data_IF_701450864489
#
_entry.id   IF_701450864489
#
_cell.length_a   1.000
_cell.length_b   1.000
_cell.length_c   1.000
_cell.angle_alpha   90.00
_cell.angle_beta   90.00
_cell.angle_gamma   90.00
#
_symmetry.space_group_name_H-M   'P 1'
#
loop_
_entity.id
_entity.type
_entity.pdbx_description
1 polymer ?
#
# COMPACT_ATOMS: atom_id res chain seq x y z
N UNK A 1 13.04 -7.63 6.84
CA UNK A 1 12.58 -7.47 5.48
C UNK A 1 11.83 -6.61 4.58
N UNK A 2 10.44 -6.92 5.62
CA UNK A 2 9.54 -5.47 3.99
C UNK A 2 10.20 -4.60 3.84
N UNK A 3 11.34 -3.59 4.22
CA UNK A 3 11.56 -2.19 3.39
C UNK A 3 12.20 -2.69 2.10
N UNK A 4 13.09 -3.54 2.72
CA UNK A 4 14.21 -4.42 1.57
C UNK A 4 13.22 -4.60 -0.24
N UNK A 5 12.34 -5.65 0.22
CA UNK A 5 11.55 -6.25 -0.38
C UNK A 5 10.52 -5.48 -1.15
N UNK A 6 9.77 -3.85 -0.34
CA UNK A 6 9.31 -2.90 -1.17
C UNK A 6 10.22 -2.01 -1.63
N UNK A 7 10.79 -1.80 -1.49
CA UNK A 7 12.22 -1.12 -2.12
C UNK A 7 12.39 -1.93 -3.66
N UNK A 8 12.50 -3.18 -3.29
CA UNK A 8 13.16 -3.81 -4.89
C UNK A 8 11.84 -3.90 -5.63
N UNK A 9 11.32 -4.39 -5.41
CA UNK A 9 9.11 -4.16 -5.80
C UNK A 9 9.32 -2.74 -6.56
N UNK A 10 9.57 -1.68 -6.25
CA UNK A 10 9.20 -0.53 -6.27
C UNK A 10 10.30 -0.06 -7.28
N UNK A 11 11.72 -0.49 -7.32
CA UNK A 11 12.61 0.38 -8.09
C UNK A 11 13.37 -1.21 -8.84
N UNK A 12 13.17 -2.07 -8.84
CA UNK A 12 13.58 -3.06 -9.95
C UNK A 12 13.26 -2.84 -10.85
N UNK A 13 12.48 -2.25 -11.37
CA UNK A 13 11.62 -2.86 -12.94
C UNK A 13 11.29 -4.17 -13.55
N UNK A 14 11.45 -4.84 -12.94
CA UNK A 14 10.76 -6.25 -12.67
C UNK A 14 9.00 -6.05 -13.33
N UNK A 15 8.16 -5.36 -12.95
CA UNK A 15 6.98 -5.14 -13.60
C UNK A 15 6.53 -3.91 -14.40
N UNK A 16 6.09 -4.40 -15.13
CA UNK A 16 5.07 -3.25 -15.91
C UNK A 16 4.83 -2.18 -15.13
N UNK A 17 4.10 -2.23 -13.85
CA UNK A 17 3.51 -1.35 -13.09
C UNK A 17 3.74 -1.58 -12.14
N UNK A 18 3.36 -1.01 -10.52
CA UNK A 18 3.72 -1.16 -9.40
C UNK A 18 2.48 0.03 -8.64
N UNK A 19 1.41 -0.57 -7.65
CA UNK A 19 0.73 0.10 -6.94
C UNK A 19 1.31 -0.06 -5.34
N UNK A 20 1.67 0.79 -4.77
CA UNK A 20 2.13 1.05 -3.25
C UNK A 20 1.13 1.23 -2.48
N UNK A 21 0.48 0.16 -2.34
CA UNK A 21 -0.27 -0.05 -1.05
C UNK A 21 -0.17 0.61 0.53
N UNK A 22 1.09 -0.03 0.33
CA UNK A 22 1.89 0.36 1.83
C UNK A 22 2.02 1.52 2.36
N UNK A 23 2.17 2.51 1.47
CA UNK A 23 2.14 4.13 1.86
C UNK A 23 0.55 4.36 1.93
N UNK A 24 -0.09 3.98 0.94
CA UNK A 24 -1.65 4.72 1.42
C UNK A 24 -2.43 4.47 2.41
N UNK A 25 -2.15 3.05 3.44
CA UNK A 25 -2.42 2.86 5.02
C UNK A 25 -1.53 3.51 5.55
N UNK A 26 -0.33 3.69 5.39
CA UNK A 26 0.62 4.57 6.88
C UNK A 26 0.14 5.16 7.62
N UNK A 27 0.86 4.62 8.82
CA UNK A 27 0.48 5.78 9.78
C UNK A 27 1.85 6.41 10.01
N UNK A 28 1.24 8.26 9.83
CA UNK A 28 2.29 9.31 9.42
C UNK A 28 3.67 9.10 10.43
N UNK A 29 3.32 8.67 11.55
CA UNK A 29 4.35 9.26 12.63
C UNK A 29 5.68 7.80 12.60
N UNK A 30 4.27 6.42 12.38
CA UNK A 30 5.01 5.29 12.27
C UNK A 30 4.72 4.47 10.33
N UNK A 31 5.58 4.78 9.51
CA UNK A 31 5.77 4.44 8.11
C UNK A 31 5.44 2.97 7.80
N UNK A 32 6.06 2.00 8.97
CA UNK A 32 5.74 0.58 9.12
C UNK A 32 4.55 -0.15 9.53
N UNK A 33 3.54 1.17 10.75
CA UNK A 33 2.55 0.81 11.29
C UNK A 33 1.17 0.78 9.73
N UNK A 34 -0.04 0.26 10.13
CA UNK A 34 -1.21 0.86 9.51
C UNK A 34 -1.49 1.94 10.30
N UNK A 35 -2.12 2.83 9.73
CA UNK A 35 -2.88 4.39 10.38
C UNK A 35 -4.03 3.10 11.58
N UNK A 36 -4.42 3.81 12.69
CA UNK A 36 -5.26 3.03 13.47
C UNK A 36 -6.91 3.26 13.06
N UNK A 37 -6.92 4.37 12.01
CA UNK A 37 -7.93 4.62 11.14
C UNK A 37 -8.55 3.72 10.47
N UNK A 38 -7.24 3.12 9.51
CA UNK A 38 -7.25 1.83 8.67
C UNK A 38 -7.69 -0.01 8.86
N UNK A 39 -7.22 0.12 10.43
CA UNK A 39 -6.94 -1.16 10.90
C UNK A 39 -7.82 -2.19 11.77
N UNK A 40 -8.11 -3.12 11.84
CA UNK A 40 -8.87 -3.78 12.40
C UNK A 40 -8.98 -4.18 13.59
N UNK A 41 -7.60 -3.90 14.39
CA UNK A 41 -6.99 -4.38 15.44
C UNK A 41 -6.09 -5.49 15.77
N UNK A 42 -5.76 -5.78 14.85
CA UNK A 42 -4.88 -6.85 14.63
C UNK A 42 -3.20 -6.58 14.46
N UNK A 43 -3.48 -5.17 13.64
CA UNK A 43 -1.92 -4.87 13.13
C UNK A 43 -1.28 -5.04 11.76
N UNK A 44 -1.94 -6.17 11.22
CA UNK A 44 -1.58 -7.21 10.28
C UNK A 44 -3.07 -6.19 8.89
N UNK A 45 -4.72 -6.76 9.42
CA UNK A 45 -5.17 -6.29 8.06
C UNK A 45 -6.05 -5.05 8.12
N UNK A 46 -5.95 -3.98 6.59
CA UNK A 46 -6.85 -3.36 6.77
C UNK A 46 -8.25 -3.26 7.23
N UNK A 47 -8.94 -2.16 8.09
CA UNK A 47 -10.04 -2.20 7.88
C UNK A 47 -10.90 -1.69 6.37
N UNK A 48 -12.66 -1.93 6.39
CA UNK A 48 -13.33 -1.49 5.42
C UNK A 48 -12.72 -0.02 5.06
N UNK A 49 -12.15 1.31 5.50
CA UNK A 49 -12.20 2.74 5.56
C UNK A 49 -10.49 2.04 4.43
N UNK A 50 -9.84 1.38 5.31
CA UNK A 50 -8.32 0.97 4.67
C UNK A 50 -8.45 0.74 3.40
N UNK A 51 -9.47 -0.73 3.05
CA UNK A 51 -9.40 -1.11 1.88
C UNK A 51 -9.61 -0.14 0.81
N UNK A 52 -10.64 0.44 1.23
CA UNK A 52 -11.33 1.61 0.71
C UNK A 52 -9.77 2.81 0.30
N UNK A 53 -9.11 3.16 1.41
CA UNK A 53 -7.88 4.26 1.24
C UNK A 53 -7.19 3.36 0.05
N UNK A 54 -6.87 1.92 -0.10
CA UNK A 54 -6.17 1.29 -0.82
C UNK A 54 -7.10 1.36 -2.65
N UNK A 55 -8.23 0.69 -2.51
CA UNK A 55 -8.85 1.09 -3.99
C UNK A 55 -8.64 2.92 -4.31
N UNK A 56 -9.05 3.85 -3.27
CA UNK A 56 -8.66 5.11 -3.79
C UNK A 56 -7.30 5.22 -4.45
N UNK A 57 -6.04 4.43 -4.12
CA UNK A 57 -4.51 4.81 -4.04
C UNK A 57 -4.37 4.28 -5.18
N UNK A 58 -5.25 3.09 -6.12
CA UNK A 58 -5.03 2.56 -7.28
C UNK A 58 -5.07 3.23 -8.42
N UNK A 59 -4.15 3.44 -8.77
CA UNK A 59 -4.22 4.10 -9.94
C UNK A 59 -4.66 3.72 -11.40
N UNK A 60 -5.46 3.79 -11.84
CA UNK A 60 -6.25 2.83 -12.96
C UNK A 60 -5.19 2.24 -14.30
N UNK A 61 -4.63 3.23 -14.79
CA UNK A 61 -3.74 3.53 -16.22
C UNK A 61 -2.61 2.48 -15.86
N UNK A 62 -2.08 2.28 -14.40
CA UNK A 62 -1.29 1.03 -14.05
C UNK A 62 -1.76 -0.22 -15.13
N UNK A 63 -3.01 -0.19 -14.45
CA UNK A 63 -3.64 -1.36 -14.34
C UNK A 63 -4.14 -1.34 -15.89
N UNK A 64 -5.11 -0.69 -16.63
CA UNK A 64 -5.40 -0.86 -17.76
C UNK A 64 -4.22 -0.62 -18.96
N UNK A 65 -3.59 0.24 -18.84
CA UNK A 65 -2.96 0.49 -19.80
C UNK A 65 -3.54 1.85 -20.71
N UNK A 66 -5.00 2.12 -20.33
CA UNK A 66 -5.49 3.49 -21.46
C UNK A 66 -5.12 4.60 -20.79
#
# INVERSE_FOLDING_TARGET
>A
MRQALNNWIRSSGAFDGVIDFASSVADKTDPLAIASAFNDGDKLHPNDAGYKAMADAADLQVITGM
#
